data_IF_059123843905
#
_entry.id   IF_059123843905
#
_cell.length_a   1.000
_cell.length_b   1.000
_cell.length_c   1.000
_cell.angle_alpha   90.00
_cell.angle_beta   90.00
_cell.angle_gamma   90.00
#
_symmetry.space_group_name_H-M   'P 1'
#
loop_
_entity.id
_entity.type
_entity.pdbx_description
1 polymer ?
#
# COMPACT_ATOMS: atom_id res chain seq x y z
N UNK A 1 -22.60 25.36 -28.37
CA UNK A 1 -22.22 25.05 -27.14
C UNK A 1 -22.27 23.92 -27.47
N UNK A 2 -22.07 22.59 -27.62
CA UNK A 2 -20.91 21.95 -26.83
C UNK A 2 -19.54 21.26 -27.93
N UNK A 3 -19.00 21.23 -28.24
CA UNK A 3 -18.15 20.20 -29.34
C UNK A 3 -16.92 20.89 -28.66
N UNK A 4 -16.31 21.67 -28.17
CA UNK A 4 -14.73 21.20 -27.89
C UNK A 4 -14.63 20.28 -26.37
N UNK A 5 -15.56 20.29 -25.26
CA UNK A 5 -15.47 18.89 -24.29
C UNK A 5 -14.92 17.59 -25.19
N UNK A 6 -16.39 17.35 -26.03
CA UNK A 6 -16.09 16.23 -26.91
C UNK A 6 -14.78 15.65 -27.65
N UNK A 7 -14.58 16.51 -28.56
CA UNK A 7 -12.89 16.20 -28.90
C UNK A 7 -11.68 16.55 -27.45
N UNK A 8 -11.79 17.14 -26.86
CA UNK A 8 -11.25 16.95 -25.47
C UNK A 8 -10.85 15.41 -25.12
N UNK A 9 -12.29 14.86 -24.98
CA UNK A 9 -12.58 13.71 -24.00
C UNK A 9 -12.15 12.67 -25.02
N UNK A 10 -12.70 12.85 -26.51
CA UNK A 10 -11.86 11.69 -27.29
C UNK A 10 -10.47 11.46 -27.63
N UNK A 11 -9.52 12.79 -27.03
CA UNK A 11 -8.63 13.12 -27.09
C UNK A 11 -7.73 12.17 -25.77
N UNK A 12 -8.14 12.38 -25.28
CA UNK A 12 -7.97 11.86 -23.49
C UNK A 12 -8.12 10.79 -23.61
N UNK A 13 -9.01 9.59 -24.35
CA UNK A 13 -9.48 8.41 -24.57
C UNK A 13 -8.51 7.96 -25.54
N UNK A 14 -7.87 8.93 -26.30
CA UNK A 14 -6.66 8.19 -27.23
C UNK A 14 -5.55 7.78 -26.50
N UNK A 15 -5.11 9.24 -25.69
CA UNK A 15 -3.80 9.12 -24.69
C UNK A 15 -4.33 8.03 -24.07
N UNK A 16 -5.19 7.69 -23.32
CA UNK A 16 -5.31 6.83 -22.04
C UNK A 16 -4.85 5.48 -23.28
N UNK A 17 -5.54 5.28 -24.22
CA UNK A 17 -5.41 3.90 -24.82
C UNK A 17 -4.29 3.62 -25.58
N UNK A 18 -3.56 4.82 -26.15
CA UNK A 18 -2.04 4.53 -26.45
C UNK A 18 -1.22 4.18 -25.35
N UNK A 19 -1.12 4.89 -23.97
CA UNK A 19 -0.34 4.66 -22.75
C UNK A 19 -0.35 3.34 -22.58
N UNK A 20 -1.68 2.48 -22.46
CA UNK A 20 -2.07 1.34 -22.27
C UNK A 20 -1.53 0.32 -23.22
N UNK A 21 -1.36 0.36 -24.47
CA UNK A 21 -0.86 -0.36 -25.18
C UNK A 21 1.05 -0.08 -24.82
N UNK A 22 1.34 0.88 -25.05
CA UNK A 22 2.55 0.97 -24.32
C UNK A 22 3.33 0.71 -23.63
N UNK A 23 2.26 0.28 -22.52
CA UNK A 23 2.42 -0.44 -20.70
C UNK A 23 2.75 -1.96 -21.42
N UNK A 24 1.41 -2.19 -22.10
CA UNK A 24 1.42 -3.89 -22.42
C UNK A 24 2.64 -4.17 -23.33
N UNK A 25 3.22 -3.27 -23.84
CA UNK A 25 4.66 -4.03 -24.75
C UNK A 25 5.44 -3.88 -24.06
N UNK A 26 6.22 -2.47 -23.35
CA UNK A 26 6.64 -2.84 -22.22
C UNK A 26 6.84 -3.91 -21.12
N UNK A 27 5.30 -4.41 -20.62
CA UNK A 27 5.67 -5.74 -20.47
C UNK A 27 6.19 -6.71 -20.62
N UNK A 28 5.83 -6.93 -22.19
CA UNK A 28 6.20 -7.83 -22.46
C UNK A 28 7.52 -7.95 -22.96
N UNK A 29 8.39 -6.47 -23.39
CA UNK A 29 9.27 -6.55 -23.33
C UNK A 29 10.62 -7.04 -22.00
N UNK A 30 9.49 -6.44 -20.87
CA UNK A 30 10.28 -6.94 -19.62
C UNK A 30 10.42 -8.28 -19.52
N UNK A 31 9.51 -9.08 -19.65
CA UNK A 31 9.47 -10.69 -19.49
C UNK A 31 10.49 -11.45 -20.22
N UNK A 32 10.64 -10.64 -22.05
CA UNK A 32 11.66 -11.03 -22.88
C UNK A 32 13.09 -11.00 -22.27
N UNK A 33 13.67 -10.18 -21.70
CA UNK A 33 14.73 -9.67 -21.37
C UNK A 33 15.09 -10.24 -19.65
N UNK A 34 13.93 -10.31 -19.29
CA UNK A 34 14.35 -10.67 -17.50
C UNK A 34 14.17 -12.53 -17.31
N UNK A 35 13.86 -12.66 -18.21
CA UNK A 35 13.72 -14.22 -18.14
C UNK A 35 13.41 -15.37 -16.33
N UNK A 36 12.95 -14.26 -16.01
CA UNK A 36 11.91 -14.67 -14.19
C UNK A 36 10.64 -13.81 -14.21
N UNK A 37 9.83 -14.45 -13.67
CA UNK A 37 8.73 -14.13 -12.96
C UNK A 37 8.83 -13.10 -12.21
N UNK A 38 9.90 -12.21 -12.45
CA UNK A 38 9.87 -11.19 -11.48
C UNK A 38 8.60 -10.05 -12.29
N UNK A 39 7.34 -10.02 -11.66
CA UNK A 39 6.74 -9.26 -12.30
C UNK A 39 6.75 -8.25 -11.27
N UNK A 40 7.49 -7.16 -11.97
CA UNK A 40 7.12 -5.74 -11.54
C UNK A 40 5.62 -5.54 -11.32
N UNK A 41 5.11 -5.87 -10.54
CA UNK A 41 3.50 -5.68 -10.46
C UNK A 41 3.39 -4.17 -10.54
N UNK A 42 3.43 -3.43 -11.61
CA UNK A 42 2.79 -2.26 -11.27
C UNK A 42 1.38 -2.80 -10.85
N UNK A 43 0.70 -2.15 -10.35
CA UNK A 43 -1.01 -2.49 -9.98
C UNK A 43 -1.80 -3.24 -11.02
N UNK A 44 -2.03 -4.51 -10.92
CA UNK A 44 -3.26 -5.04 -11.88
C UNK A 44 -4.59 -4.35 -11.93
N UNK A 45 -4.23 -3.84 -12.77
CA UNK A 45 -5.95 -2.51 -12.83
C UNK A 45 -7.40 -3.14 -12.92
N UNK A 46 -6.85 -4.65 -12.55
CA UNK A 46 -7.84 -6.02 -12.85
C UNK A 46 -8.29 -5.87 -11.88
N UNK A 47 -10.15 -5.68 -11.36
CA UNK A 47 -10.70 -6.44 -10.33
C UNK A 47 -10.97 -7.93 -11.24
N UNK A 48 -10.47 -8.80 -10.58
CA UNK A 48 -10.98 -9.97 -11.00
C UNK A 48 -12.31 -10.56 -10.39
N UNK A 49 -13.01 -11.00 -11.00
CA UNK A 49 -14.78 -11.59 -10.54
C UNK A 49 -14.46 -12.84 -11.09
N UNK A 50 -14.57 -13.88 -10.42
CA UNK A 50 -14.94 -15.41 -10.75
C UNK A 50 -16.22 -15.97 -9.76
N UNK A 51 -16.37 -17.36 -10.54
CA UNK A 51 -17.58 -17.44 -9.81
C UNK A 51 -17.40 -17.71 -8.08
N UNK A 52 -15.86 -17.79 -7.43
CA UNK A 52 -15.67 -18.02 -6.60
C UNK A 52 -15.03 -17.38 -5.70
N UNK A 53 -15.61 -15.67 -5.48
CA UNK A 53 -15.48 -14.35 -5.19
C UNK A 53 -14.63 -13.40 -6.02
N UNK A 54 -14.16 -12.57 -5.28
CA UNK A 54 -13.99 -11.05 -5.47
C UNK A 54 -11.69 -10.72 -5.63
N UNK A 55 -11.00 -11.29 -6.07
CA UNK A 55 -9.91 -10.39 -6.32
C UNK A 55 -9.46 -8.60 -6.19
N UNK A 56 -9.05 -8.16 -5.93
CA UNK A 56 -8.54 -6.64 -5.89
C UNK A 56 -6.89 -6.89 -5.35
N UNK A 57 -6.58 -6.30 -6.01
CA UNK A 57 -5.07 -5.54 -6.02
C UNK A 57 -5.27 -4.47 -5.34
N UNK A 58 -4.51 -3.62 -4.40
CA UNK A 58 -4.13 -2.51 -4.29
C UNK A 58 -2.98 -2.14 -3.42
N UNK A 59 -3.05 -0.87 -3.21
CA UNK A 59 -2.02 -0.40 -2.57
C UNK A 59 -2.31 0.16 -1.17
N UNK A 60 -1.67 -0.12 -0.18
CA UNK A 60 -1.91 0.28 1.61
C UNK A 60 -1.07 1.50 1.55
N UNK A 61 -2.31 2.60 2.57
CA UNK A 61 -1.98 3.71 2.74
C UNK A 61 -2.02 4.13 4.75
N UNK A 62 -1.36 2.84 5.28
CA UNK A 62 -1.08 2.70 6.81
C UNK A 62 -2.25 2.13 7.01
N UNK A 63 -3.71 2.53 7.09
CA UNK A 63 -4.88 1.74 7.77
C UNK A 63 -5.44 0.85 6.27
N UNK A 64 -5.54 1.44 5.67
CA UNK A 64 -6.02 0.98 4.27
C UNK A 64 -6.14 0.52 3.13
N UNK A 65 -6.26 -0.05 2.38
CA UNK A 65 -6.00 -0.89 1.06
C UNK A 65 -6.52 -0.01 -0.28
N UNK A 66 -6.33 1.02 -1.10
CA UNK A 66 -6.59 1.75 -2.27
C UNK A 66 -6.54 1.20 -3.45
N UNK A 67 -8.21 0.45 -3.71
CA UNK A 67 -8.00 -0.72 -4.36
C UNK A 67 -7.48 0.38 -6.19
N UNK A 68 -7.96 0.35 -7.12
CA UNK A 68 -7.93 -0.05 -8.28
C UNK A 68 -9.00 0.92 -9.05
N UNK A 69 -10.19 0.88 -8.23
CA UNK A 69 -11.41 1.81 -8.35
C UNK A 69 -11.59 3.01 -7.43
N UNK A 70 -10.60 3.74 -6.88
CA UNK A 70 -10.14 4.73 -5.98
C UNK A 70 -10.78 4.08 -4.81
N UNK A 71 -11.13 2.90 -4.34
CA UNK A 71 -11.78 2.11 -3.13
C UNK A 71 -10.90 2.26 -2.15
N UNK A 72 -11.14 2.15 -0.76
CA UNK A 72 -10.83 2.27 0.70
C UNK A 72 -11.41 1.06 1.03
N UNK A 73 -10.73 -0.38 1.11
CA UNK A 73 -10.86 -1.26 1.90
C UNK A 73 -9.91 -1.19 3.56
N UNK A 74 -11.06 -1.53 4.31
CA UNK A 74 -10.09 -1.42 5.48
C UNK A 74 -9.37 -2.55 5.74
N UNK A 75 -7.99 -2.43 6.06
CA UNK A 75 -7.34 -3.51 6.67
C UNK A 75 -7.38 -4.03 8.06
N UNK A 76 -7.19 -4.63 8.25
CA UNK A 76 -7.07 -5.25 9.96
C UNK A 76 -5.91 -4.78 10.60
N UNK A 77 -6.15 -3.95 11.41
CA UNK A 77 -5.02 -3.43 12.24
C UNK A 77 -3.57 -4.67 12.58
N UNK A 78 -4.29 -5.98 13.62
CA UNK A 78 -3.41 -6.81 13.57
C UNK A 78 -2.94 -7.28 12.43
N UNK A 79 -3.46 -7.18 11.26
CA UNK A 79 -2.70 -7.74 10.31
C UNK A 79 -1.95 -7.09 9.96
N UNK A 80 -1.56 -5.51 9.39
CA UNK A 80 -1.07 -4.61 9.19
C UNK A 80 0.07 -4.68 10.00
N UNK A 81 -0.01 -4.75 11.61
CA UNK A 81 0.94 -4.70 12.98
C UNK A 81 1.89 -5.76 12.62
N UNK A 82 1.29 -6.87 12.81
CA UNK A 82 1.86 -8.56 12.53
C UNK A 82 2.67 -9.08 11.11
N UNK A 83 2.17 -8.19 10.20
CA UNK A 83 2.84 -7.81 8.44
C UNK A 83 4.10 -6.95 8.43
N UNK A 84 3.87 -5.58 9.53
CA UNK A 84 5.00 -4.80 9.45
C UNK A 84 4.55 -4.39 8.10
N UNK A 85 3.52 -3.88 7.88
CA UNK A 85 2.90 -3.47 6.58
C UNK A 85 3.35 -1.77 6.41
N UNK A 86 3.90 -1.59 5.14
CA UNK A 86 4.60 -0.02 5.32
C UNK A 86 3.22 0.65 4.04
N UNK A 87 3.26 2.02 3.97
CA UNK A 87 2.61 2.73 3.23
C UNK A 87 2.76 2.77 1.66
N UNK A 88 2.59 2.23 0.90
CA UNK A 88 2.95 1.62 -0.62
C UNK A 88 3.03 0.19 -0.70
N UNK A 89 3.00 -0.18 0.45
CA UNK A 89 3.03 -1.61 -0.31
C UNK A 89 1.58 -2.19 -0.62
N UNK A 90 1.91 -3.23 -1.81
CA UNK A 90 0.92 -3.66 -3.02
C UNK A 90 0.35 -4.81 -2.11
N UNK A 91 -0.79 -4.75 -1.90
CA UNK A 91 -1.81 -5.81 -1.72
C UNK A 91 -2.60 -6.75 -2.18
N UNK A 92 -3.05 -8.14 -2.13
CA UNK A 92 -3.94 -8.70 -2.66
C UNK A 92 -4.82 -9.11 -1.52
N UNK A 93 -6.44 -8.36 -1.65
CA UNK A 93 -7.92 -8.68 -1.50
C UNK A 93 -8.34 -9.95 -1.45
N UNK A 94 -8.99 -10.80 -1.20
CA UNK A 94 -9.61 -11.85 -1.73
C UNK A 94 -10.43 -11.96 -0.67
N UNK A 95 -12.12 -11.66 -1.27
CA UNK A 95 -13.67 -11.01 -1.02
C UNK A 95 -14.09 -13.09 -0.93
N UNK A 96 -13.74 -13.73 -0.18
CA UNK A 96 -14.64 -14.96 -0.40
C UNK A 96 -16.16 -14.74 -0.80
N UNK A 97 -17.36 -16.07 -1.05
CA UNK A 97 -18.34 -15.85 -1.20
C UNK A 97 -19.24 -15.74 -0.18
N UNK A 98 -18.86 -16.42 1.03
CA UNK A 98 -19.02 -15.57 2.84
C UNK A 98 -19.14 -14.12 3.31
N UNK A 99 -18.11 -13.28 2.13
CA UNK A 99 -17.99 -11.46 2.61
C UNK A 99 -16.49 -11.63 3.36
N UNK A 100 -16.17 -12.77 3.60
CA UNK A 100 -14.56 -12.64 4.35
C UNK A 100 -13.67 -12.08 3.53
N UNK A 101 -12.97 -11.14 3.92
CA UNK A 101 -11.58 -10.59 3.68
C UNK A 101 -10.82 -11.44 4.02
N UNK A 102 -9.89 -11.79 2.70
CA UNK A 102 -8.23 -11.91 3.15
C UNK A 102 -6.93 -10.94 2.65
N UNK A 103 -6.72 -10.92 3.09
CA UNK A 103 -5.52 -9.81 2.44
C UNK A 103 -4.04 -10.87 2.70
N UNK A 104 -3.60 -10.40 1.45
CA UNK A 104 -1.66 -11.27 1.47
C UNK A 104 -1.19 -9.70 1.09
N UNK A 105 0.24 -9.40 1.39
CA UNK A 105 1.28 -8.49 0.67
C UNK A 105 1.51 -8.98 -0.26
N UNK A 106 1.52 -8.41 -1.34
CA UNK A 106 2.54 -9.01 -2.59
C UNK A 106 3.39 -8.40 -3.29
N UNK A 107 3.55 -7.03 -2.44
CA UNK A 107 4.58 -6.14 -3.29
C UNK A 107 5.09 -5.43 -1.97
N UNK A 108 6.10 -5.65 -1.28
CA UNK A 108 6.29 -4.65 -0.30
C UNK A 108 7.79 -4.01 -1.01
N UNK A 109 7.45 -2.07 -0.82
CA UNK A 109 8.31 -1.24 -0.67
C UNK A 109 9.80 -1.54 -0.64
N UNK A 110 10.95 -0.66 -1.08
CA UNK A 110 12.40 -0.61 -0.82
C UNK A 110 11.30 0.13 0.56
N UNK A 111 12.78 -0.26 1.91
CA UNK A 111 12.47 0.33 3.60
C UNK A 111 13.24 0.75 4.15
N UNK A 112 13.61 1.19 5.25
CA UNK A 112 14.60 1.93 6.06
C UNK A 112 13.91 1.84 7.16
N UNK A 113 15.27 1.18 8.11
CA UNK A 113 14.81 1.51 9.53
C UNK A 113 15.14 3.13 10.68
N UNK A 114 14.62 3.12 11.25
CA UNK A 114 14.74 4.58 12.19
C UNK A 114 14.66 4.48 12.79
N UNK A 115 15.63 4.54 14.58
CA UNK A 115 15.39 4.29 15.48
C UNK A 115 14.60 5.80 15.96
N UNK A 116 13.27 5.56 16.93
CA UNK A 116 13.11 7.01 17.48
C UNK A 116 12.42 6.59 18.87
N UNK A 117 11.84 7.67 19.39
CA UNK A 117 11.32 7.58 20.95
C UNK A 117 9.27 7.47 20.44
N UNK A 118 8.97 6.78 21.44
CA UNK A 118 7.64 6.53 20.91
C UNK A 118 6.84 7.68 22.54
N UNK A 119 5.62 8.55 21.73
CA UNK A 119 5.15 9.27 21.99
C UNK A 119 3.68 9.19 21.92
N UNK A 120 2.72 9.59 23.18
CA UNK A 120 1.22 9.43 22.56
C UNK A 120 0.40 10.99 23.00
N UNK A 121 -0.45 11.60 21.99
CA UNK A 121 -0.28 12.58 21.76
C UNK A 121 -2.98 12.19 21.94
N UNK A 122 -2.84 12.57 22.91
CA UNK A 122 -4.39 12.70 22.79
C UNK A 122 -5.07 10.80 22.32
N UNK A 123 -4.27 9.90 22.92
CA UNK A 123 -4.76 8.45 22.48
C UNK A 123 -3.55 7.50 21.39
N UNK A 124 -3.43 8.57 20.43
CA UNK A 124 -3.13 7.95 19.11
C UNK A 124 -1.17 8.30 19.54
N UNK A 125 -0.60 7.45 18.84
CA UNK A 125 0.73 6.39 18.97
C UNK A 125 1.53 6.93 17.95
N UNK A 126 2.26 7.78 18.47
CA UNK A 126 3.51 8.47 17.29
C UNK A 126 4.85 7.96 17.35
N UNK A 127 6.29 7.99 16.74
CA UNK A 127 7.59 7.50 16.62
C UNK A 127 8.02 9.34 16.44
N UNK A 128 8.89 10.21 17.11
CA UNK A 128 9.28 11.05 16.81
C UNK A 128 11.00 10.56 16.49
N UNK A 129 11.01 10.89 15.46
CA UNK A 129 12.61 10.27 14.58
C UNK A 129 12.69 11.24 13.68
N UNK A 130 14.13 11.85 13.47
CA UNK A 130 14.53 12.76 12.84
C UNK A 130 13.86 14.23 12.14
N UNK A 131 13.27 14.87 13.44
CA UNK A 131 12.85 15.93 13.64
C UNK A 131 11.12 15.45 12.42
N UNK A 132 10.69 14.75 12.50
CA UNK A 132 9.03 14.08 11.91
C UNK A 132 8.67 13.10 12.88
N UNK A 133 7.71 12.94 12.94
CA UNK A 133 6.52 11.93 13.85
C UNK A 133 5.64 11.15 12.39
N UNK A 134 5.83 9.75 13.29
CA UNK A 134 5.29 8.64 12.36
C UNK A 134 4.15 8.24 12.94
N UNK A 135 2.99 8.18 12.68
CA UNK A 135 1.71 7.62 13.08
C UNK A 135 2.00 5.73 13.37
N UNK A 136 1.82 5.39 14.83
CA UNK A 136 2.08 4.11 14.85
C UNK A 136 0.39 3.61 15.14
N UNK A 137 0.31 2.17 14.81
CA UNK A 137 -0.82 1.30 14.76
C UNK A 137 -0.86 0.77 16.23
N UNK A 138 -1.71 1.34 17.06
CA UNK A 138 -2.17 1.00 18.40
C UNK A 138 -1.93 -1.09 18.64
N UNK A 139 -2.52 -1.77 17.28
CA UNK A 139 -2.02 -2.84 17.65
C UNK A 139 -0.38 -3.34 17.29
N UNK A 140 0.38 -2.55 17.18
CA UNK A 140 1.44 -2.42 17.09
C UNK A 140 2.36 -2.48 18.78
N UNK A 141 1.48 -1.26 19.02
CA UNK A 141 1.94 -1.11 20.71
C UNK A 141 1.40 -1.56 21.73
N UNK A 142 0.46 -2.86 21.12
CA UNK A 142 -0.04 -3.50 22.51
C UNK A 142 0.72 -4.83 21.79
N UNK A 143 1.22 -5.46 20.88
CA UNK A 143 1.60 -6.12 20.31
C UNK A 143 2.91 -6.43 20.91
N UNK A 144 3.74 -5.01 21.23
CA UNK A 144 5.01 -5.06 21.58
C UNK A 144 5.20 -4.91 22.59
N UNK A 145 4.06 -4.23 23.21
CA UNK A 145 3.89 -3.98 25.12
C UNK A 145 4.29 -2.66 25.12
N UNK A 146 4.66 -1.77 23.88
CA UNK A 146 4.79 -0.32 24.23
C UNK A 146 4.29 0.33 25.47
N UNK A 147 5.51 1.56 25.69
CA UNK A 147 5.07 2.34 26.89
C UNK A 147 5.89 3.73 25.96
N UNK A 148 5.15 5.20 26.30
CA UNK A 148 5.23 6.53 25.59
C UNK A 148 6.87 6.47 26.62
N UNK A 149 8.08 6.55 26.00
CA UNK A 149 9.02 7.36 26.15
C UNK A 149 10.06 5.85 25.42
N UNK A 150 9.32 5.07 25.41
CA UNK A 150 10.55 3.83 24.78
C UNK A 150 10.83 4.06 23.65
N UNK A 151 12.08 3.64 23.72
CA UNK A 151 13.02 3.69 21.91
C UNK A 151 12.66 2.40 21.28
N UNK A 152 12.48 2.44 20.22
CA UNK A 152 11.53 1.75 18.89
C UNK A 152 12.43 2.13 17.87
N UNK A 153 12.81 0.28 16.95
CA UNK A 153 12.65 0.57 15.38
C UNK A 153 11.56 0.68 14.51
N UNK A 154 11.17 1.73 13.91
CA UNK A 154 10.10 1.85 13.28
C UNK A 154 10.61 1.59 11.53
N UNK A 155 10.09 1.15 10.59
CA UNK A 155 10.30 0.92 9.09
C UNK A 155 9.02 1.78 8.50
N UNK A 156 9.99 2.51 7.33
CA UNK A 156 9.17 3.45 6.90
C UNK A 156 9.75 3.33 5.30
N UNK A 157 9.11 4.04 3.88
CA UNK A 157 9.50 3.39 2.86
C UNK A 157 10.73 4.50 2.75
N UNK A 158 11.29 4.00 1.86
CA UNK A 158 12.83 4.73 1.72
C UNK A 158 12.46 5.67 0.48
N UNK A 159 12.10 5.98 -0.54
CA UNK A 159 11.66 6.94 -1.30
C UNK A 159 10.83 7.57 -0.62
N UNK A 160 9.62 7.51 -0.05
CA UNK A 160 8.31 8.65 0.40
C UNK A 160 8.91 9.86 1.92
N UNK A 161 8.98 10.34 1.71
CA UNK A 161 9.49 11.34 2.71
C UNK A 161 8.13 12.23 3.20
N UNK A 162 7.54 11.89 2.89
CA UNK A 162 5.91 12.13 3.15
C UNK A 162 5.04 11.32 4.06
N UNK A 163 5.98 10.19 4.43
CA UNK A 163 5.00 8.99 5.12
C UNK A 163 4.45 8.98 6.14
N UNK A 164 2.70 9.07 6.00
CA UNK A 164 2.59 9.57 7.36
C UNK A 164 2.58 8.15 8.55
N UNK A 165 2.68 7.25 8.32
CA UNK A 165 2.44 5.68 9.11
C UNK A 165 4.00 4.79 8.91
N UNK A 166 4.33 4.53 10.11
CA UNK A 166 5.26 3.79 10.26
C UNK A 166 5.21 2.03 10.66
N UNK A 167 5.84 0.85 10.70
CA UNK A 167 5.27 -0.02 11.26
C UNK A 167 6.62 -0.48 12.22
N UNK A 168 6.47 -0.89 13.13
CA UNK A 168 7.22 -1.20 14.69
C UNK A 168 8.08 -2.24 13.90
N UNK A 169 9.57 -2.61 13.74
CA UNK A 169 9.58 -3.65 13.63
C UNK A 169 10.38 -4.22 15.05
N UNK A 170 10.66 -3.70 15.92
CA UNK A 170 11.05 -4.24 17.22
C UNK A 170 11.43 -2.85 18.29
N UNK A 171 11.58 -3.63 19.59
CA UNK A 171 11.32 -2.63 20.66
C UNK A 171 13.18 -3.16 21.61
N UNK A 172 13.46 -2.35 22.71
CA UNK A 172 14.12 -2.40 22.99
C UNK A 172 14.31 -2.11 25.00
#
# INVERSE_FOLDING_TARGET
>A
MSELPEKQVKRLKSLIQEAETNLAAAKELLISISGEDNIVTAPSNSIIENPHGKVIEGVFDGQTMIGPDGKNYPVPANYASKSKLVEGDILKLTINEDGGFIYKQIGPVPRKQIIGTLVNHDGSFFVEAGGNEYKILLASVTYFRLQAGDQVTIIIPEDNTDTTWAAVEASF
#
